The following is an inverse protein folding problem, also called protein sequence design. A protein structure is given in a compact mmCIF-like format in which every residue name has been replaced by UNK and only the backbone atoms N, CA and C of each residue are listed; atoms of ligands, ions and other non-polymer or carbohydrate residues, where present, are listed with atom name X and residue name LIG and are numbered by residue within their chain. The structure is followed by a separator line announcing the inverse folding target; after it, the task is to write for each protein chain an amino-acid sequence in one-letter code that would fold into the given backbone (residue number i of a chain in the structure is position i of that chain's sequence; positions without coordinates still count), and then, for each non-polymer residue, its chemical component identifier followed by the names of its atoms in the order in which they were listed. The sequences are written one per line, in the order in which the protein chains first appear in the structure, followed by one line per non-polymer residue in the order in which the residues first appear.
data_IF_672724752535
#
_entry.id   IF_672724752535
#
_cell.length_a   1.000
_cell.length_b   1.000
_cell.length_c   1.000
_cell.angle_alpha   90.00
_cell.angle_beta   90.00
_cell.angle_gamma   90.00
#
_symmetry.space_group_name_H-M   'P 1'
#
loop_
_entity.id
_entity.type
_entity.pdbx_description
1 polymer ?
#
# COMPACT_ATOMS: atom_id res chain seq x y z
N UNK A 1 -10.62 -10.53 15.73
CA UNK A 1 -9.39 -9.03 15.55
C UNK A 1 -9.53 -9.27 13.57
N UNK A 2 -9.73 -7.79 13.20
CA UNK A 2 -9.41 -7.98 11.83
C UNK A 2 -7.81 -7.66 11.63
N UNK A 3 -7.26 -8.58 10.99
CA UNK A 3 -6.39 -8.31 10.11
C UNK A 3 -5.68 -7.58 9.49
N UNK A 4 -4.69 -6.83 10.01
CA UNK A 4 -4.40 -5.74 9.17
C UNK A 4 -3.07 -5.52 8.34
N UNK A 5 -2.98 -4.59 7.32
CA UNK A 5 -1.82 -4.11 6.28
C UNK A 5 -1.55 -2.91 6.98
N UNK A 6 0.28 -2.57 7.18
CA UNK A 6 0.46 -1.07 6.92
C UNK A 6 1.16 -1.00 6.20
N UNK A 7 1.32 0.03 5.35
CA UNK A 7 2.96 0.30 4.02
C UNK A 7 3.13 1.15 4.32
N UNK A 8 4.63 1.89 4.15
CA UNK A 8 5.19 2.91 3.93
C UNK A 8 5.48 2.92 2.37
N UNK A 9 4.67 3.92 1.76
CA UNK A 9 5.25 3.98 0.30
C UNK A 9 6.35 4.93 0.18
N UNK A 10 7.11 5.03 0.17
CA UNK A 10 8.85 5.92 0.42
C UNK A 10 8.66 6.44 -1.22
N UNK A 11 8.80 4.99 -2.60
CA UNK A 11 9.04 5.21 -3.90
C UNK A 11 7.93 5.39 -4.51
N UNK A 12 8.38 6.52 -5.42
CA UNK A 12 7.10 6.98 -6.55
C UNK A 12 7.61 6.28 -8.04
N UNK A 13 8.03 5.40 -8.04
CA UNK A 13 8.54 4.73 -9.43
C UNK A 13 7.29 3.82 -10.06
N UNK A 14 7.15 4.16 -10.84
CA UNK A 14 5.56 3.35 -11.71
C UNK A 14 5.24 1.45 -10.83
N UNK A 15 6.38 0.96 -11.37
CA UNK A 15 6.74 -0.35 -11.01
C UNK A 15 6.26 -0.68 -9.38
N UNK A 16 6.78 0.19 -8.77
CA UNK A 16 6.70 0.11 -7.31
C UNK A 16 5.02 0.40 -6.64
N UNK A 17 5.00 1.59 -7.48
CA UNK A 17 3.42 2.26 -7.24
C UNK A 17 2.23 1.20 -7.92
N UNK A 18 2.72 0.39 -8.45
CA UNK A 18 1.97 -0.71 -9.72
C UNK A 18 2.43 -2.00 -7.86
N UNK A 19 3.35 -1.97 -7.82
CA UNK A 19 3.20 -3.48 -6.84
C UNK A 19 2.57 -2.78 -5.63
N UNK A 20 2.35 -1.76 -5.22
CA UNK A 20 2.15 -1.03 -3.62
C UNK A 20 0.09 -1.64 -3.85
N UNK A 21 0.05 -0.94 -5.56
CA UNK A 21 -1.43 -1.13 -5.62
C UNK A 21 -1.69 -2.54 -5.41
N UNK A 22 -1.48 -3.89 -6.11
CA UNK A 22 -1.51 -4.76 -6.44
C UNK A 22 -1.33 -5.85 -4.56
N UNK A 23 -0.76 -4.99 -3.91
CA UNK A 23 -0.56 -5.90 -2.46
C UNK A 23 -1.86 -5.16 -1.49
N UNK A 24 -2.17 -3.93 -1.57
CA UNK A 24 -3.52 -3.45 -1.06
C UNK A 24 -4.37 -3.51 -1.24
N UNK A 25 -4.95 -3.54 -3.13
CA UNK A 25 -5.95 -3.97 -3.18
C UNK A 25 -6.48 -5.57 -2.75
N UNK A 26 -5.16 -6.51 -3.16
CA UNK A 26 -5.31 -7.66 -2.57
C UNK A 26 -5.86 -8.16 -0.89
N UNK A 27 -4.72 -6.95 -0.61
CA UNK A 27 -5.29 -6.97 1.03
C UNK A 27 -6.51 -6.87 1.45
N UNK A 28 -6.86 -5.35 0.83
CA UNK A 28 -8.67 -5.02 0.88
C UNK A 28 -9.64 -5.91 0.27
N UNK A 29 -9.42 -6.63 -0.38
CA UNK A 29 -10.52 -8.03 -1.03
C UNK A 29 -10.14 -9.16 -0.02
N UNK A 30 -9.42 -9.09 0.70
CA UNK A 30 -9.90 -10.35 1.70
C UNK A 30 -10.24 -9.75 3.26
N UNK A 31 -10.90 -8.59 3.16
CA UNK A 31 -11.42 -8.27 4.32
C UNK A 31 -10.27 -7.62 5.62
N UNK A 32 -8.80 -6.96 4.88
CA UNK A 32 -8.10 -6.66 5.82
C UNK A 32 -8.16 -4.93 6.14
N UNK A 33 -7.74 -4.64 6.92
CA UNK A 33 -7.77 -3.19 7.47
C UNK A 33 -6.35 -2.60 6.56
N UNK A 34 -6.95 -1.62 5.58
CA UNK A 34 -5.40 -1.39 4.76
C UNK A 34 -4.94 0.13 5.34
N UNK A 35 -3.96 0.12 5.71
CA UNK A 35 -3.27 1.65 5.84
C UNK A 35 -2.21 1.82 5.47
N UNK A 36 -2.11 3.46 4.93
CA UNK A 36 -1.06 3.56 4.09
C UNK A 36 -0.74 4.55 4.02
N UNK A 37 0.56 5.14 4.47
CA UNK A 37 1.56 6.01 4.91
C UNK A 37 2.74 6.58 3.54
N UNK A 38 1.97 7.20 2.54
CA UNK A 38 2.64 7.80 1.59
C UNK A 38 3.86 9.03 2.09
N UNK A 39 4.77 9.21 1.62
CA UNK A 39 6.32 10.12 2.37
C UNK A 39 6.98 9.97 1.57
N UNK A 40 7.93 11.19 1.13
CA UNK A 40 8.82 11.49 0.20
C UNK A 40 8.23 11.37 -1.57
N UNK A 41 9.31 10.33 -2.48
CA UNK A 41 8.94 10.72 -3.41
C UNK A 41 7.67 9.84 -3.93
N UNK A 42 6.85 9.28 -2.48
CA UNK A 42 5.57 8.47 -2.60
C UNK A 42 4.44 8.97 -2.86
N UNK A 43 4.79 10.86 -2.53
CA UNK A 43 3.96 11.63 -2.22
C UNK A 43 4.03 12.78 -3.64
N UNK A 44 4.96 12.40 -5.17
CA UNK A 44 5.12 13.26 -5.81
C UNK A 44 4.62 12.67 -7.07
#
# INVERSE_FOLDING_TARGET
MQERMSLIIFSGTVDKLMAASILTTGAAAMGMEVELFLTTWGLE
#
